data_IF_038368646639
#
_entry.id   IF_038368646639
#
_cell.length_a   1.000
_cell.length_b   1.000
_cell.length_c   1.000
_cell.angle_alpha   90.00
_cell.angle_beta   90.00
_cell.angle_gamma   90.00
#
_symmetry.space_group_name_H-M   'P 1'
#
loop_
_entity.id
_entity.type
_entity.pdbx_description
1 polymer ?
#
# COMPACT_ATOMS: atom_id res chain seq x y z
N UNK A 1 -33.03 45.99 7.36
CA UNK A 1 -32.02 46.81 8.15
C UNK A 1 -31.77 46.08 10.21
N UNK A 2 -31.50 45.26 9.96
CA UNK A 2 -30.97 44.75 11.03
C UNK A 2 -29.71 43.46 11.09
N UNK A 3 -28.69 44.08 12.02
CA UNK A 3 -28.02 43.07 11.89
C UNK A 3 -27.77 42.28 13.23
N UNK A 4 -27.80 41.08 13.44
CA UNK A 4 -27.55 40.21 14.20
C UNK A 4 -26.13 39.96 14.91
N UNK A 5 -25.31 40.33 15.98
CA UNK A 5 -24.10 40.56 16.66
C UNK A 5 -23.89 38.93 16.46
N UNK A 6 -22.94 38.42 15.84
CA UNK A 6 -21.89 37.15 16.61
C UNK A 6 -21.25 37.61 17.33
N UNK A 7 -21.25 36.99 19.04
CA UNK A 7 -20.12 37.10 19.60
C UNK A 7 -19.04 35.95 19.86
N UNK A 8 -17.90 36.45 19.42
CA UNK A 8 -16.51 35.56 19.34
C UNK A 8 -16.34 35.28 20.97
N UNK A 9 -16.38 33.60 21.10
CA UNK A 9 -15.71 33.36 22.40
C UNK A 9 -14.13 33.15 21.98
N UNK A 10 -13.61 33.90 23.16
CA UNK A 10 -11.89 34.14 23.15
C UNK A 10 -11.37 32.76 23.54
N UNK A 11 -10.49 31.37 22.63
CA UNK A 11 -9.82 30.41 23.54
C UNK A 11 -8.84 30.81 24.02
N UNK A 12 -7.94 30.65 25.43
CA UNK A 12 -6.90 31.16 25.82
C UNK A 12 -6.49 29.45 25.59
N UNK A 13 -5.43 29.75 25.02
CA UNK A 13 -4.33 28.46 24.89
C UNK A 13 -3.31 28.34 25.60
N UNK A 14 -2.86 27.90 26.85
CA UNK A 14 -1.66 27.71 27.50
C UNK A 14 -0.46 27.13 27.01
N UNK A 15 0.51 28.00 27.01
CA UNK A 15 2.02 28.07 26.54
C UNK A 15 2.56 27.13 27.52
N UNK A 16 3.05 25.65 26.97
CA UNK A 16 3.91 25.17 28.15
C UNK A 16 5.49 25.18 27.56
N UNK A 17 6.15 25.93 27.80
CA UNK A 17 7.47 26.38 27.55
C UNK A 17 8.42 24.90 28.53
N UNK A 18 8.98 24.27 27.25
CA UNK A 18 10.07 23.15 28.07
C UNK A 18 11.30 23.65 27.64
N UNK A 19 11.93 23.65 29.11
CA UNK A 19 13.31 24.49 29.44
C UNK A 19 14.14 23.30 29.38
N UNK A 20 15.16 22.98 28.10
CA UNK A 20 15.96 21.45 28.30
C UNK A 20 16.87 22.13 28.72
N UNK A 21 17.92 21.88 29.73
CA UNK A 21 19.46 22.04 29.99
C UNK A 21 20.66 21.46 29.67
N UNK A 22 21.64 21.87 29.03
CA UNK A 22 22.09 21.11 28.76
C UNK A 22 23.24 21.00 30.03
N UNK A 23 24.03 19.87 30.07
CA UNK A 23 25.19 19.25 30.82
C UNK A 23 25.81 18.91 30.14
N UNK A 24 27.08 19.69 30.49
CA UNK A 24 28.26 18.90 29.91
C UNK A 24 29.25 18.10 30.60
N UNK A 25 30.16 17.40 30.44
CA UNK A 25 31.54 16.82 30.62
C UNK A 25 31.84 15.78 30.13
N UNK A 26 33.13 16.03 29.65
CA UNK A 26 34.15 15.30 29.24
C UNK A 26 34.89 14.05 29.71
N UNK A 27 35.85 13.36 29.21
CA UNK A 27 36.58 12.39 29.44
C UNK A 27 36.42 11.03 28.46
N UNK A 28 37.39 10.84 27.64
CA UNK A 28 38.80 10.34 27.57
C UNK A 28 39.12 9.29 28.27
N UNK A 29 39.71 8.44 27.69
CA UNK A 29 40.01 7.39 28.00
C UNK A 29 40.83 6.25 27.36
N UNK A 30 41.80 5.81 26.49
CA UNK A 30 42.45 4.89 26.15
C UNK A 30 42.74 3.57 26.41
N UNK A 31 42.37 2.68 26.22
CA UNK A 31 43.20 1.23 26.28
C UNK A 31 43.40 0.43 24.94
N UNK A 32 44.26 0.54 24.52
CA UNK A 32 44.64 -0.78 23.43
C UNK A 32 44.07 -2.26 24.00
N UNK A 33 44.03 -3.21 23.76
CA UNK A 33 44.23 -4.59 23.91
C UNK A 33 43.78 -5.98 22.93
N UNK A 34 44.92 -6.14 22.03
CA UNK A 34 45.22 -7.32 21.33
C UNK A 34 45.35 -8.22 22.46
N UNK A 35 44.42 -9.62 22.17
CA UNK A 35 44.87 -10.67 21.97
C UNK A 35 44.27 -11.65 21.54
N UNK A 36 44.86 -12.16 20.43
CA UNK A 36 44.61 -13.60 19.45
C UNK A 36 44.43 -14.84 20.64
N UNK A 37 43.90 -15.98 20.20
CA UNK A 37 43.55 -17.47 20.57
C UNK A 37 42.83 -17.93 19.65
N UNK A 38 43.66 -18.44 18.65
CA UNK A 38 43.02 -20.09 18.00
C UNK A 38 43.15 -21.24 18.70
N UNK A 39 42.24 -22.11 18.58
CA UNK A 39 41.87 -23.19 18.96
C UNK A 39 41.47 -23.78 18.07
N UNK A 40 42.23 -24.85 17.42
CA UNK A 40 42.02 -26.21 16.17
C UNK A 40 42.59 -27.20 17.28
N UNK A 41 41.73 -28.22 16.73
CA UNK A 41 41.90 -29.78 16.23
C UNK A 41 41.97 -30.69 17.85
N UNK A 42 41.44 -31.64 17.71
CA UNK A 42 41.34 -32.72 17.77
C UNK A 42 40.67 -33.68 17.38
N UNK A 43 41.19 -35.12 16.39
CA UNK A 43 40.24 -35.78 16.01
C UNK A 43 40.97 -37.05 16.62
N UNK A 44 39.78 -38.06 17.03
CA UNK A 44 40.15 -39.59 17.43
C UNK A 44 39.15 -40.42 17.90
N UNK A 45 38.42 -41.21 16.97
CA UNK A 45 38.30 -42.38 17.17
C UNK A 45 38.94 -43.31 18.21
N UNK A 46 37.76 -44.17 18.30
CA UNK A 46 37.68 -45.92 18.10
C UNK A 46 35.90 -46.33 18.71
N UNK A 47 36.52 -47.36 18.59
CA UNK A 47 35.29 -48.35 18.06
C UNK A 47 34.43 -49.14 19.00
N UNK A 48 33.47 -49.70 18.23
CA UNK A 48 32.85 -51.02 18.66
C UNK A 48 31.91 -51.36 20.26
N UNK A 49 30.81 -51.33 20.42
CA UNK A 49 30.01 -52.73 20.87
C UNK A 49 28.63 -52.14 20.76
N UNK A 50 27.97 -52.92 19.51
CA UNK A 50 26.89 -54.21 19.45
C UNK A 50 25.61 -54.74 20.45
N UNK A 51 25.16 -55.02 19.37
CA UNK A 51 23.91 -55.33 19.57
C UNK A 51 21.92 -54.67 20.16
N UNK A 52 21.22 -54.78 19.52
CA UNK A 52 20.15 -55.14 20.00
C UNK A 52 18.74 -55.13 18.76
N UNK A 53 18.18 -55.76 18.29
CA UNK A 53 17.35 -55.92 17.67
C UNK A 53 15.75 -55.00 18.28
N UNK A 54 14.97 -54.43 17.60
CA UNK A 54 13.85 -54.31 17.58
C UNK A 54 13.72 -53.22 16.93
N UNK A 55 12.45 -53.34 15.95
CA UNK A 55 11.22 -52.67 15.66
C UNK A 55 10.72 -51.41 16.02
N UNK A 56 10.68 -50.68 15.03
CA UNK A 56 10.03 -50.06 14.45
C UNK A 56 9.70 -49.49 13.09
N UNK A 57 8.97 -49.49 12.27
CA UNK A 57 8.74 -48.98 10.85
C UNK A 57 7.53 -47.91 11.41
N UNK A 58 8.16 -46.91 12.13
CA UNK A 58 6.94 -45.97 11.69
C UNK A 58 7.60 -44.63 10.98
N UNK A 59 6.89 -45.42 9.55
CA UNK A 59 6.37 -44.03 8.34
C UNK A 59 5.28 -43.22 9.17
N UNK A 60 6.09 -42.27 9.69
CA UNK A 60 5.23 -41.01 9.84
C UNK A 60 5.71 -40.00 9.24
N UNK A 61 5.51 -39.91 8.05
CA UNK A 61 5.55 -39.37 6.46
C UNK A 61 4.04 -38.40 6.78
N UNK A 62 4.07 -37.66 8.20
CA UNK A 62 2.62 -36.75 9.06
C UNK A 62 3.29 -35.64 7.83
N UNK A 63 2.96 -35.53 6.57
CA UNK A 63 2.21 -34.46 5.65
C UNK A 63 1.28 -34.12 5.85
N UNK A 64 1.03 -33.07 7.29
CA UNK A 64 -0.12 -32.51 7.69
C UNK A 64 0.13 -31.14 6.75
N UNK A 65 -0.73 -31.05 5.78
CA UNK A 65 -0.90 -30.13 4.95
C UNK A 65 -1.05 -28.64 5.39
N UNK A 66 -0.02 -27.69 5.17
CA UNK A 66 -0.18 -26.12 5.76
C UNK A 66 -1.17 -26.17 6.63
N UNK A 67 -1.46 -25.38 7.84
CA UNK A 67 -2.89 -25.33 8.13
C UNK A 67 -3.44 -24.20 7.27
N UNK A 68 -5.01 -24.46 6.80
CA UNK A 68 -5.69 -23.14 6.56
C UNK A 68 -5.52 -21.90 6.95
N UNK A 69 -4.98 -20.95 6.14
CA UNK A 69 -5.09 -19.74 6.00
C UNK A 69 -6.18 -19.28 7.10
N UNK A 70 -6.19 -17.65 7.53
CA UNK A 70 -7.36 -17.32 8.22
C UNK A 70 -8.27 -17.13 7.39
N UNK A 71 -9.80 -17.84 7.44
CA UNK A 71 -10.73 -17.59 6.56
C UNK A 71 -11.71 -16.86 5.84
N UNK A 72 -11.16 -15.18 6.53
CA UNK A 72 -11.64 -13.83 6.46
C UNK A 72 -10.73 -13.39 5.80
N UNK A 73 -9.62 -13.93 5.30
CA UNK A 73 -8.53 -13.62 4.23
C UNK A 73 -9.00 -12.52 3.04
N UNK A 74 -8.89 -11.36 2.67
CA UNK A 74 -9.39 -11.01 1.39
C UNK A 74 -8.97 -9.13 1.65
N UNK A 75 -9.78 -8.61 0.52
CA UNK A 75 -9.65 -7.11 0.49
C UNK A 75 -11.29 -6.86 0.54
N UNK A 76 -11.40 -5.99 1.96
CA UNK A 76 -12.19 -5.33 2.24
C UNK A 76 -12.55 -3.80 2.16
N UNK A 77 -13.55 -3.24 2.12
CA UNK A 77 -14.49 -1.81 2.18
C UNK A 77 -15.25 -1.57 3.74
N UNK A 78 -14.94 -1.32 4.85
CA UNK A 78 -15.70 -0.80 5.99
C UNK A 78 -16.73 -0.18 5.88
N UNK A 79 -18.09 0.05 6.50
CA UNK A 79 -18.62 0.66 6.63
C UNK A 79 -18.85 2.34 6.79
N UNK A 80 -17.22 2.01 7.29
CA UNK A 80 -16.45 3.97 7.39
C UNK A 80 -15.62 4.72 5.91
N UNK A 81 -15.78 3.41 5.01
CA UNK A 81 -15.21 3.63 4.02
C UNK A 81 -13.30 3.90 3.95
N UNK A 82 -13.18 2.86 4.86
CA UNK A 82 -11.24 2.64 4.64
C UNK A 82 -11.19 1.26 4.28
N UNK A 83 -10.44 1.25 3.18
CA UNK A 83 -10.13 -0.22 2.79
C UNK A 83 -9.34 -1.05 4.23
N UNK A 84 -9.05 -2.05 4.10
CA UNK A 84 -8.71 -3.27 4.64
C UNK A 84 -8.33 -4.28 4.08
N UNK A 85 -7.27 -5.03 4.08
CA UNK A 85 -6.39 -6.07 3.92
C UNK A 85 -6.34 -7.14 4.76
N UNK A 86 -6.56 -8.14 4.92
CA UNK A 86 -6.34 -9.50 5.86
C UNK A 86 -5.97 -10.44 5.17
N UNK A 87 -4.91 -10.89 5.85
CA UNK A 87 -3.96 -11.82 5.39
C UNK A 87 -3.73 -12.73 6.06
N UNK A 88 -3.09 -13.64 6.57
CA UNK A 88 -2.39 -14.87 7.36
C UNK A 88 -1.11 -13.98 8.54
N UNK A 89 -1.06 -12.56 8.32
CA UNK A 89 0.02 -11.78 8.27
C UNK A 89 -0.17 -10.54 8.50
N UNK A 90 -1.50 -10.52 8.17
CA UNK A 90 -1.58 -8.52 8.71
C UNK A 90 -3.04 -8.67 8.23
N UNK A 91 -3.75 -7.79 9.42
CA UNK A 91 -4.89 -7.17 9.67
C UNK A 91 -5.21 -6.18 9.50
N UNK A 92 -5.14 -5.15 8.19
CA UNK A 92 -4.61 -4.13 8.05
C UNK A 92 -3.78 -3.33 7.93
N UNK A 93 -3.05 -2.44 8.92
CA UNK A 93 -1.79 -2.01 9.05
C UNK A 93 -1.26 -2.82 10.53
N UNK A 94 -2.05 -3.64 11.24
CA UNK A 94 -1.62 -4.58 12.22
C UNK A 94 -0.80 -6.27 12.07
N UNK A 95 -0.10 -6.27 12.85
CA UNK A 95 1.01 -7.98 12.45
C UNK A 95 -0.05 -8.55 13.20
N UNK A 96 -0.74 -9.70 12.10
CA UNK A 96 -1.55 -11.06 12.60
C UNK A 96 -0.32 -12.03 13.41
N UNK A 97 -0.47 -12.24 14.89
CA UNK A 97 0.34 -13.01 15.38
C UNK A 97 -0.43 -14.52 15.63
N UNK A 98 -1.32 -14.66 15.59
CA UNK A 98 -2.39 -15.98 15.80
C UNK A 98 -3.33 -15.37 15.29
N UNK A 99 -4.68 -16.63 14.89
CA UNK A 99 -6.00 -16.90 14.27
C UNK A 99 -6.54 -18.37 14.66
N UNK A 100 -7.76 -18.29 15.28
CA UNK A 100 -8.25 -19.42 15.53
C UNK A 100 -10.06 -19.38 14.78
N UNK A 101 -10.21 -19.59 13.23
CA UNK A 101 -11.36 -20.07 12.81
C UNK A 101 -12.36 -20.15 13.14
N UNK A 102 -12.16 -21.30 14.33
CA UNK A 102 -13.19 -21.87 14.90
C UNK A 102 -13.54 -20.98 16.04
N UNK A 103 -13.38 -19.88 16.62
CA UNK A 103 -13.58 -19.33 17.44
C UNK A 103 -13.82 -17.97 16.78
N UNK A 104 -13.50 -17.79 15.59
CA UNK A 104 -13.98 -16.46 14.77
C UNK A 104 -13.00 -15.24 15.32
N UNK A 105 -11.81 -15.39 15.98
CA UNK A 105 -10.56 -14.39 16.99
C UNK A 105 -9.18 -14.91 16.16
N UNK A 106 -8.84 -13.27 16.41
CA UNK A 106 -7.64 -13.29 15.85
C UNK A 106 -6.33 -12.00 16.80
N UNK A 107 -5.13 -12.51 16.76
CA UNK A 107 -4.27 -11.67 17.94
C UNK A 107 -3.53 -10.97 17.30
N UNK A 108 -3.68 -9.43 17.33
CA UNK A 108 -2.69 -8.99 16.29
C UNK A 108 -1.71 -7.98 17.45
N UNK A 109 -0.74 -7.48 16.60
CA UNK A 109 0.05 -7.08 17.49
C UNK A 109 0.22 -5.43 16.52
N UNK A 110 -0.04 -4.53 17.17
CA UNK A 110 0.54 -2.89 16.81
C UNK A 110 2.12 -2.56 16.25
N UNK A 111 2.09 -1.97 15.17
CA UNK A 111 3.67 -1.70 14.69
C UNK A 111 4.16 -1.03 15.77
N UNK A 112 5.38 -0.90 15.34
CA UNK A 112 6.14 -0.24 16.59
C UNK A 112 6.14 1.32 17.13
N UNK A 113 6.27 1.73 15.56
CA UNK A 113 5.95 3.20 15.68
C UNK A 113 4.14 3.75 15.54
N UNK A 114 3.72 2.74 16.31
CA UNK A 114 2.00 3.09 16.18
C UNK A 114 1.50 3.84 17.38
N UNK A 115 1.45 4.96 17.13
CA UNK A 115 0.85 6.70 17.91
C UNK A 115 0.94 6.63 19.19
N UNK A 116 -0.67 5.48 19.58
CA UNK A 116 -0.99 5.43 21.00
C UNK A 116 -0.43 4.38 21.77
N UNK A 117 -0.34 2.93 21.00
CA UNK A 117 0.23 1.88 21.43
C UNK A 117 0.94 0.73 20.67
N UNK A 118 2.24 1.33 20.85
CA UNK A 118 3.34 0.98 20.21
C UNK A 118 3.53 -0.34 20.82
N UNK A 119 3.77 -1.62 19.71
CA UNK A 119 4.22 -3.06 20.04
C UNK A 119 3.41 -3.46 20.84
N UNK A 120 1.80 -2.93 21.31
CA UNK A 120 0.63 -3.76 21.51
C UNK A 120 0.18 -4.57 20.97
N UNK A 121 -0.27 -5.40 22.46
CA UNK A 121 -1.15 -6.38 21.58
C UNK A 121 -2.63 -6.17 21.57
N UNK A 122 -3.99 -7.07 21.12
CA UNK A 122 -5.13 -7.00 20.50
C UNK A 122 -5.60 -8.03 20.33
N UNK A 123 -6.79 -8.37 20.61
CA UNK A 123 -7.76 -9.30 20.41
C UNK A 123 -8.79 -8.75 19.53
N UNK A 124 -9.16 -9.24 18.40
CA UNK A 124 -9.69 -9.30 17.04
C UNK A 124 -10.99 -10.38 17.12
N UNK A 125 -12.18 -9.92 17.15
CA UNK A 125 -13.42 -11.04 16.88
C UNK A 125 -14.29 -10.78 16.13
N UNK A 126 -14.31 -12.10 15.13
CA UNK A 126 -15.62 -11.62 14.38
C UNK A 126 -16.57 -12.44 14.22
N UNK A 127 -17.25 -11.87 13.06
CA UNK A 127 -19.13 -12.74 12.97
C UNK A 127 -18.51 -13.65 11.46
N UNK A 128 -19.43 -15.07 11.54
CA UNK A 128 -19.04 -15.59 10.51
C UNK A 128 -19.64 -14.71 9.03
N UNK A 129 -18.96 -14.78 8.05
CA UNK A 129 -19.06 -14.54 7.05
C UNK A 129 -20.64 -14.97 6.76
N UNK A 130 -21.34 -13.84 5.55
CA UNK A 130 -22.65 -14.36 4.85
C UNK A 130 -22.02 -14.62 3.75
N UNK A 131 -23.16 -15.08 2.86
CA UNK A 131 -23.38 -15.43 1.65
C UNK A 131 -22.80 -14.76 0.48
N UNK A 132 -22.77 -13.36 1.13
CA UNK A 132 -21.81 -12.63 0.11
C UNK A 132 -20.24 -11.79 0.38
N UNK A 133 -20.12 -12.97 1.44
CA UNK A 133 -18.81 -12.43 2.34
C UNK A 133 -18.75 -11.57 3.17
N UNK A 134 -19.95 -11.05 3.15
CA UNK A 134 -19.49 -9.61 4.23
C UNK A 134 -19.37 -10.32 5.52
N UNK A 135 -18.68 -8.90 6.31
CA UNK A 135 -18.98 -9.60 7.79
C UNK A 135 -18.45 -8.75 9.00
N UNK A 136 -18.73 -8.90 10.15
CA UNK A 136 -18.44 -8.08 11.37
C UNK A 136 -17.47 -8.33 11.84
N UNK A 137 -16.57 -7.06 12.47
CA UNK A 137 -15.53 -7.24 13.30
C UNK A 137 -15.59 -6.12 14.80
N UNK A 138 -14.91 -6.44 15.50
CA UNK A 138 -14.93 -6.06 16.64
C UNK A 138 -13.30 -5.95 17.66
N UNK A 139 -12.58 -4.97 17.53
CA UNK A 139 -11.45 -5.29 18.72
C UNK A 139 -12.39 -5.24 20.13
N UNK A 140 -12.33 -6.97 20.24
CA UNK A 140 -12.42 -7.02 22.13
C UNK A 140 -12.02 -6.23 22.66
N UNK A 141 -10.44 -6.43 22.65
CA UNK A 141 -9.68 -5.90 23.82
C UNK A 141 -8.44 -5.28 23.48
N UNK A 142 -7.76 -4.56 23.53
CA UNK A 142 -6.15 -3.99 22.76
C UNK A 142 -5.45 -3.17 24.22
N UNK A 143 -4.51 -3.03 23.86
CA UNK A 143 -3.54 -2.32 24.57
C UNK A 143 -2.57 -3.38 25.46
N UNK A 144 -2.77 -4.40 25.19
CA UNK A 144 -2.32 -5.72 25.70
C UNK A 144 -0.74 -5.91 25.94
N UNK A 145 0.18 -5.65 26.95
CA UNK A 145 1.32 -5.79 26.99
C UNK A 145 1.88 -7.71 26.02
N UNK A 146 1.06 -8.35 26.33
CA UNK A 146 1.75 -9.20 25.39
C UNK A 146 1.16 -10.25 24.74
N UNK A 147 1.29 -11.36 24.02
CA UNK A 147 0.34 -12.27 23.28
C UNK A 147 -0.72 -13.25 24.18
N UNK A 148 0.61 -13.73 24.94
CA UNK A 148 -0.67 -14.54 26.39
C UNK A 148 -1.53 -13.64 26.89
N UNK A 149 -1.28 -12.24 27.33
CA UNK A 149 -2.42 -11.81 27.75
C UNK A 149 -3.50 -11.33 26.50
N UNK A 150 -3.60 -10.93 25.81
CA UNK A 150 -4.23 -11.18 24.41
C UNK A 150 -5.06 -12.68 24.48
N UNK A 151 -4.21 -13.75 24.73
CA UNK A 151 -4.86 -15.11 24.44
C UNK A 151 -5.79 -14.90 26.10
N UNK A 152 -5.42 -14.47 26.81
CA UNK A 152 -6.04 -14.87 28.10
C UNK A 152 -7.03 -13.64 28.73
N UNK A 153 -7.41 -12.89 27.55
CA UNK A 153 -8.29 -12.09 28.03
C UNK A 153 -9.72 -12.44 27.92
N UNK A 154 -10.66 -12.43 28.98
CA UNK A 154 -11.61 -13.22 28.30
C UNK A 154 -13.10 -11.86 28.32
N UNK A 155 -12.59 -10.72 27.95
CA UNK A 155 -13.49 -9.28 27.17
C UNK A 155 -14.60 -10.43 26.29
N UNK A 156 -15.68 -10.20 26.40
CA UNK A 156 -16.94 -10.95 25.73
C UNK A 156 -17.21 -9.61 25.05
N UNK A 157 -17.58 -9.65 23.71
CA UNK A 157 -18.51 -9.18 22.71
C UNK A 157 -19.80 -9.84 22.52
N UNK A 158 -20.91 -9.18 22.14
CA UNK A 158 -22.38 -8.96 21.28
C UNK A 158 -22.42 -8.82 20.31
N UNK A 159 -22.51 -10.13 19.88
CA UNK A 159 -22.71 -10.30 17.66
C UNK A 159 -24.28 -10.36 17.76
N UNK A 160 -25.30 -9.90 18.96
CA UNK A 160 -26.80 -10.40 18.45
C UNK A 160 -27.33 -9.05 17.59
N UNK A 161 -26.28 -8.17 17.50
CA UNK A 161 -26.50 -6.86 17.21
C UNK A 161 -25.88 -5.91 16.21
N UNK A 162 -24.50 -6.33 15.61
CA UNK A 162 -23.55 -5.87 15.56
C UNK A 162 -23.68 -4.37 14.41
N UNK A 163 -24.65 -4.13 13.94
CA UNK A 163 -24.74 -3.30 13.22
C UNK A 163 -25.25 -1.61 14.07
N UNK A 164 -25.51 -2.08 14.89
CA UNK A 164 -26.10 -0.83 16.14
C UNK A 164 -25.27 -1.14 17.87
N UNK A 165 -24.72 -2.27 18.24
CA UNK A 165 -24.14 -2.26 19.48
C UNK A 165 -23.08 -3.71 19.67
N UNK A 166 -22.57 -3.50 20.70
CA UNK A 166 -21.97 -4.85 21.39
C UNK A 166 -20.27 -4.96 20.99
N UNK A 167 -20.07 -4.09 20.68
CA UNK A 167 -18.82 -4.00 20.25
C UNK A 167 -17.86 -2.68 21.71
N UNK A 168 -18.10 -3.71 22.99
CA UNK A 168 -18.18 -2.79 24.23
C UNK A 168 -19.14 -1.09 24.10
N UNK A 169 -20.57 -1.61 23.56
CA UNK A 169 -21.31 -0.78 23.60
C UNK A 169 -21.01 0.07 22.24
N UNK A 170 -20.25 0.00 21.28
CA UNK A 170 -20.68 0.54 19.71
C UNK A 170 -21.14 -0.31 19.15
N UNK A 171 -21.16 -0.04 17.80
CA UNK A 171 -21.68 -0.78 17.00
C UNK A 171 -20.00 -1.54 15.99
N UNK A 172 -20.58 -2.98 15.98
CA UNK A 172 -19.03 -3.31 15.18
C UNK A 172 -18.65 -2.82 13.99
N UNK A 173 -17.19 -3.00 12.99
CA UNK A 173 -17.25 -2.90 11.71
C UNK A 173 -17.18 -3.59 10.74
N UNK A 174 -18.58 -3.24 10.01
CA UNK A 174 -18.52 -4.29 8.70
C UNK A 174 -17.72 -4.30 7.85
N UNK A 175 -16.95 -5.41 7.24
CA UNK A 175 -16.31 -5.38 6.17
C UNK A 175 -17.22 -5.86 5.01
N UNK A 176 -17.30 -5.59 3.89
CA UNK A 176 -17.64 -5.33 2.79
C UNK A 176 -16.38 -5.87 1.80
N UNK A 177 -16.77 -7.30 1.02
CA UNK A 177 -15.71 -7.57 0.15
C UNK A 177 -15.89 -6.75 -0.90
N UNK A 178 -14.52 -6.65 -1.69
CA UNK A 178 -14.05 -5.20 -2.40
C UNK A 178 -12.82 -5.94 -3.37
N UNK A 179 -12.91 -5.63 -4.53
CA UNK A 179 -11.72 -5.72 -5.89
C UNK A 179 -10.55 -5.39 -5.32
N UNK A 180 -9.23 -6.20 -5.08
CA UNK A 180 -8.41 -5.72 -4.74
C UNK A 180 -7.84 -3.95 -5.18
N UNK A 181 -7.61 -3.99 -6.60
CA UNK A 181 -7.38 -2.31 -7.22
C UNK A 181 -8.53 -1.74 -6.74
N UNK A 182 -8.89 -1.76 -5.85
CA UNK A 182 -10.03 -0.46 -5.63
C UNK A 182 -9.48 0.66 -5.25
N UNK A 183 -9.76 2.14 -5.63
CA UNK A 183 -9.14 2.67 -5.34
C UNK A 183 -9.21 3.98 -6.67
N UNK A 184 -8.87 5.20 -6.86
CA UNK A 184 -8.70 5.85 -7.75
C UNK A 184 -7.16 6.21 -8.66
N UNK A 185 -6.60 5.55 -9.94
CA UNK A 185 -6.03 5.73 -10.87
C UNK A 185 -5.69 6.79 -11.67
N UNK A 186 -4.87 7.25 -11.78
CA UNK A 186 -3.80 7.70 -13.19
C UNK A 186 -3.47 6.46 -14.22
N UNK A 187 -4.12 6.84 -15.09
CA UNK A 187 -3.29 6.12 -16.56
C UNK A 187 -2.48 6.51 -17.41
N UNK A 188 -1.69 5.64 -17.95
CA UNK A 188 -0.37 6.27 -18.87
C UNK A 188 -1.40 6.83 -20.39
N UNK A 189 -2.42 7.43 -20.28
CA UNK A 189 -3.73 7.83 -21.39
C UNK A 189 -4.20 8.87 -20.60
N UNK A 190 -3.36 9.51 -19.69
CA UNK A 190 -3.77 11.09 -19.06
C UNK A 190 -5.53 11.22 -18.87
N UNK A 191 -5.57 9.91 -18.31
CA UNK A 191 -7.09 9.83 -17.95
C UNK A 191 -7.13 8.84 -16.32
N UNK A 192 -8.28 8.90 -15.61
CA UNK A 192 -8.42 8.51 -14.11
C UNK A 192 -9.38 7.06 -14.37
N UNK A 193 -9.15 6.22 -13.94
CA UNK A 193 -9.81 5.01 -13.31
C UNK A 193 -10.51 5.20 -12.08
N UNK A 194 -11.51 4.86 -11.75
CA UNK A 194 -12.07 5.05 -10.49
C UNK A 194 -12.52 3.88 -10.27
N UNK A 195 -12.21 2.90 -9.30
CA UNK A 195 -12.57 1.34 -9.15
C UNK A 195 -13.58 1.72 -7.41
N UNK A 196 -14.60 1.48 -7.47
CA UNK A 196 -14.97 1.07 -5.95
C UNK A 196 -15.58 -0.03 -5.79
N UNK A 197 -15.99 -0.33 -4.98
CA UNK A 197 -16.90 -1.86 -4.64
C UNK A 197 -18.04 -1.95 -5.29
N UNK A 198 -18.28 -1.26 -6.22
CA UNK A 198 -19.66 -1.76 -6.75
C UNK A 198 -19.35 -1.54 -8.41
N UNK A 199 -18.00 -0.48 -8.80
CA UNK A 199 -18.02 0.46 -10.04
C UNK A 199 -16.78 0.20 -10.79
N UNK A 200 -16.40 -0.26 -11.56
CA UNK A 200 -14.85 0.24 -12.23
C UNK A 200 -15.39 1.42 -13.31
N UNK A 201 -14.74 2.88 -13.26
CA UNK A 201 -15.00 3.81 -14.31
C UNK A 201 -16.55 4.06 -14.46
N UNK A 202 -17.33 3.81 -13.66
CA UNK A 202 -18.54 3.79 -14.20
C UNK A 202 -19.88 2.44 -14.56
N UNK A 203 -18.83 1.54 -14.60
CA UNK A 203 -19.80 0.31 -15.47
C UNK A 203 -19.46 -0.43 -13.82
N UNK A 204 -20.61 -1.43 -13.58
CA UNK A 204 -20.99 -2.02 -12.50
C UNK A 204 -20.32 -3.29 -12.51
N UNK A 205 -19.87 -3.20 -10.83
CA UNK A 205 -18.82 -4.48 -11.38
C UNK A 205 -20.32 -5.83 -10.45
N UNK A 206 -20.26 -7.01 -11.06
CA UNK A 206 -20.66 -7.99 -10.86
C UNK A 206 -20.35 -9.29 -10.05
N UNK A 207 -18.89 -9.40 -10.84
CA UNK A 207 -18.44 -10.31 -10.11
C UNK A 207 -16.87 -10.30 -10.33
N UNK A 208 -15.76 -10.82 -9.25
CA UNK A 208 -14.74 -10.60 -9.11
C UNK A 208 -14.38 -12.08 -8.60
N UNK A 209 -12.46 -11.76 -9.00
CA UNK A 209 -12.09 -13.10 -7.97
C UNK A 209 -10.56 -12.52 -7.61
N UNK A 210 -10.19 -11.72 -6.55
CA UNK A 210 -8.60 -11.44 -6.55
C UNK A 210 -7.67 -12.16 -6.54
N UNK A 211 -7.53 -13.81 -6.12
CA UNK A 211 -6.88 -14.34 -6.49
C UNK A 211 -6.16 -14.81 -7.72
N UNK A 212 -7.49 -15.01 -8.94
CA UNK A 212 -7.45 -14.84 -9.89
C UNK A 212 -7.21 -13.47 -10.93
N UNK A 213 -7.43 -12.49 -9.99
CA UNK A 213 -6.96 -11.54 -10.82
C UNK A 213 -8.02 -10.71 -12.28
N UNK A 214 -9.08 -11.10 -11.74
CA UNK A 214 -10.11 -10.73 -12.66
C UNK A 214 -11.64 -10.19 -12.46
N UNK A 215 -12.15 -9.08 -12.96
CA UNK A 215 -13.96 -8.79 -12.99
C UNK A 215 -14.80 -8.81 -14.24
N UNK A 216 -16.08 -9.20 -13.67
CA UNK A 216 -16.68 -8.80 -14.78
C UNK A 216 -17.60 -7.63 -14.23
N UNK A 217 -17.45 -6.20 -15.62
CA UNK A 217 -18.25 -5.38 -15.42
C UNK A 217 -19.08 -5.23 -16.10
N UNK A 218 -20.54 -4.54 -15.77
CA UNK A 218 -21.68 -4.20 -16.89
C UNK A 218 -21.85 -2.83 -17.30
N UNK A 219 -21.64 -2.66 -18.32
CA UNK A 219 -22.19 -1.18 -19.03
C UNK A 219 -23.46 -0.61 -18.44
N UNK A 220 -23.66 0.74 -18.33
CA UNK A 220 -25.13 0.98 -17.92
C UNK A 220 -26.25 1.23 -19.06
N UNK A 221 -26.91 1.45 -18.87
CA UNK A 221 -28.45 0.85 -19.55
C UNK A 221 -28.39 1.84 -20.85
N UNK A 222 -28.32 3.05 -20.47
CA UNK A 222 -28.04 4.19 -21.74
C UNK A 222 -26.38 4.48 -22.05
N UNK A 223 -25.61 3.58 -21.91
CA UNK A 223 -24.50 3.60 -22.63
C UNK A 223 -24.65 3.49 -24.38
N UNK A 224 -24.18 4.40 -25.28
CA UNK A 224 -24.69 4.52 -26.35
C UNK A 224 -23.57 2.97 -27.72
N UNK A 225 -23.33 3.04 -27.16
CA UNK A 225 -22.55 1.40 -28.20
C UNK A 225 -23.07 0.49 -27.59
N UNK A 226 -22.72 0.41 -26.21
CA UNK A 226 -23.07 -1.13 -25.88
C UNK A 226 -24.29 -1.21 -24.50
N UNK A 227 -25.46 -1.09 -24.53
CA UNK A 227 -25.78 -1.27 -23.18
C UNK A 227 -26.08 -2.18 -22.81
N UNK A 228 -26.06 -2.30 -21.55
CA UNK A 228 -26.39 -3.14 -20.79
C UNK A 228 -25.39 -4.74 -21.17
N UNK A 229 -24.46 -4.53 -21.72
CA UNK A 229 -23.11 -5.62 -21.67
C UNK A 229 -22.31 -5.78 -21.18
N UNK A 230 -21.86 -7.17 -21.04
CA UNK A 230 -20.59 -7.32 -19.90
C UNK A 230 -19.40 -7.41 -20.28
N UNK A 231 -18.11 -7.26 -19.58
CA UNK A 231 -17.18 -7.28 -19.91
C UNK A 231 -16.28 -7.65 -18.84
N UNK A 232 -15.00 -8.05 -19.31
CA UNK A 232 -14.25 -9.22 -18.51
C UNK A 232 -12.62 -8.48 -18.84
N UNK A 233 -12.80 -8.04 -17.66
CA UNK A 233 -11.32 -7.27 -17.09
C UNK A 233 -10.33 -8.43 -16.31
N UNK A 234 -8.98 -8.02 -16.72
CA UNK A 234 -8.37 -8.88 -15.69
C UNK A 234 -6.98 -8.07 -15.24
N UNK A 235 -5.85 -7.80 -14.35
CA UNK A 235 -4.91 -7.00 -14.15
C UNK A 235 -3.58 -8.04 -13.50
N UNK A 236 -2.62 -7.44 -13.21
CA UNK A 236 -1.07 -8.09 -12.71
C UNK A 236 -1.58 -7.72 -11.70
N UNK A 237 -1.06 -8.44 -10.63
CA UNK A 237 -0.54 -8.21 -9.10
C UNK A 237 -0.13 -6.80 -9.06
N UNK A 238 -1.05 -5.93 -7.92
CA UNK A 238 -0.48 -4.72 -7.49
C UNK A 238 1.17 -4.81 -6.90
N UNK A 239 1.63 -3.70 -7.50
CA UNK A 239 3.32 -3.71 -6.10
C UNK A 239 3.45 -2.39 -6.61
N UNK A 240 4.15 -1.28 -5.42
CA UNK A 240 4.29 -0.42 -5.30
C UNK A 240 3.61 0.87 -5.51
N UNK A 241 2.13 0.60 -5.44
CA UNK A 241 1.09 1.47 -5.87
C UNK A 241 0.87 1.58 -7.16
N UNK A 242 0.67 0.47 -8.04
CA UNK A 242 1.08 0.62 -10.02
C UNK A 242 0.69 -0.64 -9.71
N UNK A 243 -0.17 -1.05 -11.10
CA UNK A 243 -0.88 -2.61 -11.57
C UNK A 243 -1.20 -1.94 -13.17
N UNK A 244 -1.16 -2.98 -14.26
CA UNK A 244 -1.73 -3.02 -15.17
C UNK A 244 -2.87 -3.89 -15.55
N UNK A 245 -4.06 -3.08 -16.17
CA UNK A 245 -5.29 -3.85 -16.67
C UNK A 245 -5.73 -3.71 -17.69
N UNK A 246 -6.28 -5.23 -18.31
CA UNK A 246 -6.59 -5.41 -19.66
C UNK A 246 -8.14 -5.83 -19.53
N UNK A 247 -8.83 -5.40 -20.63
CA UNK A 247 -10.02 -5.56 -21.03
C UNK A 247 -10.00 -7.14 -21.72
N UNK A 248 -9.63 -8.54 -21.72
CA UNK A 248 -10.04 -9.01 -22.40
C UNK A 248 -10.99 -9.87 -23.11
N UNK A 249 -12.60 -9.59 -22.62
CA UNK A 249 -13.49 -9.98 -23.28
C UNK A 249 -14.52 -8.62 -23.12
N UNK A 250 -15.26 -8.56 -24.53
CA UNK A 250 -15.89 -6.93 -24.34
C UNK A 250 -17.20 -7.32 -24.88
N UNK A 251 -18.14 -6.42 -24.52
CA UNK A 251 -19.61 -6.68 -24.87
C UNK A 251 -20.42 -7.62 -25.12
N UNK A 252 -19.93 -8.65 -24.17
CA UNK A 252 -20.63 -9.79 -24.19
C UNK A 252 -22.47 -9.65 -23.81
N UNK A 253 -22.85 -10.33 -23.80
CA UNK A 253 -24.86 -10.07 -23.74
C UNK A 253 -25.08 -10.77 -22.62
N UNK A 254 -24.63 -11.56 -22.08
CA UNK A 254 -24.86 -12.20 -20.31
C UNK A 254 -23.35 -11.95 -19.75
N UNK A 255 -24.12 -12.07 -18.40
CA UNK A 255 -23.18 -12.30 -17.05
C UNK A 255 -22.19 -13.33 -17.95
N UNK A 256 -22.95 -14.63 -17.58
CA UNK A 256 -22.76 -16.30 -18.04
C UNK A 256 -21.68 -16.62 -19.18
N UNK A 257 -21.88 -15.46 -20.49
CA UNK A 257 -21.07 -15.76 -21.07
C UNK A 257 -19.31 -15.07 -21.08
N UNK A 258 -19.79 -14.00 -20.27
CA UNK A 258 -19.04 -13.17 -19.58
C UNK A 258 -17.32 -14.02 -18.69
N UNK A 259 -18.56 -14.76 -17.65
CA UNK A 259 -17.53 -15.84 -16.95
C UNK A 259 -17.00 -16.89 -17.80
N UNK A 260 -17.93 -17.64 -18.35
CA UNK A 260 -17.18 -18.68 -19.44
C UNK A 260 -16.33 -18.67 -20.27
N UNK A 261 -15.92 -16.82 -20.18
CA UNK A 261 -14.72 -16.45 -21.42
C UNK A 261 -13.55 -17.37 -20.78
N UNK A 262 -13.10 -17.47 -22.06
CA UNK A 262 -11.52 -17.92 -21.84
C UNK A 262 -10.74 -17.25 -22.21
N UNK A 263 -10.88 -15.70 -22.76
CA UNK A 263 -9.72 -14.91 -23.52
C UNK A 263 -8.74 -14.36 -22.24
N UNK A 264 -7.83 -14.31 -22.38
CA UNK A 264 -6.56 -13.84 -21.24
C UNK A 264 -5.23 -13.01 -21.79
N UNK A 265 -4.96 -12.42 -21.43
CA UNK A 265 -3.60 -11.80 -21.59
C UNK A 265 -2.50 -11.95 -21.31
N UNK A 266 -1.15 -11.44 -21.91
CA UNK A 266 -0.23 -11.69 -21.50
C UNK A 266 0.73 -10.77 -21.02
N UNK A 267 1.06 -10.74 -19.28
CA UNK A 267 1.47 -9.81 -18.39
C UNK A 267 2.76 -9.65 -18.49
N UNK A 268 3.85 -10.42 -18.94
CA UNK A 268 5.22 -11.11 -19.40
C UNK A 268 5.75 -9.20 -19.82
N UNK A 269 5.40 -8.36 -20.97
CA UNK A 269 5.56 -6.98 -20.76
C UNK A 269 4.53 -6.48 -21.14
N UNK A 270 3.64 -5.46 -20.24
CA UNK A 270 2.73 -5.28 -20.37
C UNK A 270 2.82 -3.98 -21.15
N UNK A 271 3.81 -3.30 -20.92
CA UNK A 271 4.21 -1.66 -21.73
C UNK A 271 4.08 -1.63 -22.85
N UNK A 272 4.27 -2.58 -23.80
CA UNK A 272 4.69 -2.87 -24.88
C UNK A 272 3.33 -3.66 -25.75
N UNK A 273 2.68 -4.71 -25.18
CA UNK A 273 1.91 -5.53 -25.65
C UNK A 273 1.20 -6.14 -24.74
N UNK A 274 0.64 -7.55 -25.11
CA UNK A 274 -0.16 -8.21 -24.33
C UNK A 274 -1.55 -8.42 -24.40
N UNK A 275 -2.55 -7.45 -24.29
CA UNK A 275 -3.82 -7.24 -24.21
C UNK A 275 -4.23 -6.98 -25.35
N UNK A 276 -4.20 -8.17 -26.30
CA UNK A 276 -4.71 -8.57 -27.46
C UNK A 276 -3.53 -7.70 -28.18
N UNK A 277 -3.93 -7.20 -29.49
CA UNK A 277 -3.23 -6.12 -30.34
C UNK A 277 -2.28 -5.14 -29.84
N UNK A 278 -3.19 -5.05 -28.27
CA UNK A 278 -2.93 -3.21 -27.51
C UNK A 278 -1.95 -3.15 -26.36
N UNK A 279 -0.74 -2.43 -26.06
CA UNK A 279 -0.38 -2.76 -24.56
C UNK A 279 -1.38 -2.31 -23.96
N UNK A 280 -1.45 -3.28 -22.45
CA UNK A 280 -2.05 -2.73 -21.41
C UNK A 280 -2.37 -1.68 -20.86
N UNK A 281 -3.34 -1.23 -20.10
CA UNK A 281 -3.73 0.14 -19.65
C UNK A 281 -2.79 0.57 -17.91
N UNK A 282 -1.47 1.09 -17.71
CA UNK A 282 -0.95 0.94 -16.51
C UNK A 282 -2.16 2.21 -15.78
N UNK A 283 -2.38 1.42 -14.45
CA UNK A 283 -2.93 2.28 -13.38
C UNK A 283 -1.89 2.13 -12.30
N UNK A 284 -1.70 4.01 -11.67
CA UNK A 284 -0.91 3.75 -10.53
C UNK A 284 -1.40 5.27 -9.82
N UNK A 285 -1.36 5.38 -8.29
CA UNK A 285 -1.56 6.41 -7.75
C UNK A 285 -1.47 7.33 -8.22
N UNK A 286 -2.27 8.91 -8.00
CA UNK A 286 -1.82 9.88 -8.78
C UNK A 286 -0.51 10.75 -8.03
N UNK A 287 0.43 10.87 -9.13
CA UNK A 287 1.39 11.89 -8.25
C UNK A 287 0.94 13.17 -7.74
N UNK A 288 0.93 14.00 -6.34
CA UNK A 288 0.98 14.85 -5.82
C UNK A 288 0.60 16.30 -6.57
N UNK A 289 1.62 15.66 -7.51
CA UNK A 289 2.23 17.57 -8.79
C UNK A 289 1.17 17.40 -10.11
N UNK A 290 0.59 16.17 -10.18
CA UNK A 290 -0.45 16.28 -11.01
C UNK A 290 -1.46 17.48 -11.21
N UNK A 291 -1.12 17.98 -12.57
CA UNK A 291 -2.39 18.93 -12.82
C UNK A 291 -1.03 19.96 -14.10
N UNK A 292 -2.16 21.26 -14.10
CA UNK A 292 -1.57 22.50 -15.17
C UNK A 292 -0.52 23.56 -14.85
N UNK A 293 0.78 23.76 -14.68
CA UNK A 293 1.85 24.84 -13.84
C UNK A 293 2.21 25.63 -14.96
N UNK A 294 2.53 26.84 -14.21
CA UNK A 294 3.32 27.82 -15.12
C UNK A 294 4.51 28.18 -13.83
N UNK A 295 5.90 27.52 -15.17
CA UNK A 295 7.35 27.69 -14.39
C UNK A 295 7.57 29.35 -14.64
N UNK A 296 7.72 30.17 -13.20
CA UNK A 296 8.00 31.60 -12.66
C UNK A 296 8.84 32.15 -13.84
N UNK A 297 10.04 31.13 -13.92
CA UNK A 297 11.48 31.32 -14.90
C UNK A 297 11.21 31.29 -16.21
N UNK A 298 10.27 30.78 -16.88
CA UNK A 298 10.06 30.63 -18.40
C UNK A 298 8.89 31.09 -18.77
N UNK A 299 8.19 31.29 -17.85
CA UNK A 299 6.31 31.52 -18.50
C UNK A 299 5.83 30.30 -19.01
N UNK A 300 6.29 29.55 -19.03
CA UNK A 300 5.50 28.06 -20.02
C UNK A 300 4.97 27.78 -19.38
N UNK A 301 3.97 27.06 -20.00
CA UNK A 301 3.17 26.08 -19.05
C UNK A 301 3.61 24.32 -19.51
N UNK A 302 3.47 24.06 -18.27
CA UNK A 302 3.94 22.47 -18.03
C UNK A 302 3.08 21.83 -16.97
N UNK A 303 2.52 20.99 -18.21
CA UNK A 303 2.06 19.76 -17.60
C UNK A 303 2.33 18.66 -16.84
N UNK A 304 1.96 18.26 -15.41
CA UNK A 304 2.44 17.12 -14.91
C UNK A 304 1.20 15.92 -14.65
N UNK A 305 1.55 15.14 -15.40
CA UNK A 305 1.09 13.90 -14.75
C UNK A 305 1.57 12.39 -13.83
N UNK A 306 1.00 11.92 -14.13
CA UNK A 306 1.47 10.40 -12.93
C UNK A 306 2.58 9.91 -13.83
N UNK A 307 3.01 10.18 -15.07
CA UNK A 307 3.26 9.39 -16.04
C UNK A 307 3.97 10.39 -16.90
N UNK A 308 4.30 12.08 -16.69
CA UNK A 308 4.90 12.51 -17.80
C UNK A 308 5.12 13.96 -16.29
N UNK A 309 6.62 14.77 -16.53
CA UNK A 309 7.08 15.79 -16.48
C UNK A 309 6.93 16.41 -16.73
N UNK A 310 6.08 17.30 -18.19
CA UNK A 310 6.60 18.00 -19.05
C UNK A 310 6.57 16.92 -20.00
N UNK A 311 7.53 16.93 -20.92
CA UNK A 311 8.20 16.33 -22.36
C UNK A 311 8.80 14.89 -21.58
N UNK A 312 9.01 14.70 -20.17
CA UNK A 312 10.07 13.34 -19.54
C UNK A 312 8.91 12.46 -18.80
N UNK A 313 9.09 11.51 -19.49
CA UNK A 313 8.75 10.54 -18.69
C UNK A 313 9.27 10.48 -17.06
N UNK A 314 7.84 10.51 -16.15
CA UNK A 314 7.95 9.65 -15.17
C UNK A 314 7.88 8.61 -15.05
N UNK A 315 9.37 7.57 -14.32
CA UNK A 315 9.17 6.58 -14.41
C UNK A 315 9.04 5.61 -12.50
N UNK A 316 9.59 6.49 -11.89
CA UNK A 316 8.84 6.18 -10.49
C UNK A 316 8.41 7.39 -9.55
N UNK A 317 7.72 7.21 -8.22
CA UNK A 317 8.12 8.43 -7.54
C UNK A 317 7.76 7.99 -6.11
N UNK A 318 7.47 9.04 -5.28
CA UNK A 318 7.13 8.80 -3.99
C UNK A 318 6.72 9.73 -3.15
N UNK A 319 4.85 9.79 -3.20
CA UNK A 319 4.34 11.25 -3.05
C UNK A 319 4.78 11.49 -1.18
N UNK A 320 4.88 10.69 -0.80
CA UNK A 320 5.21 10.48 1.09
C UNK A 320 6.28 10.84 1.36
N UNK A 321 7.36 10.70 0.41
CA UNK A 321 9.04 11.09 0.52
C UNK A 321 9.46 12.15 -0.80
N UNK A 322 8.34 13.13 -1.63
CA UNK A 322 8.18 13.93 -2.33
C UNK A 322 9.67 13.65 -3.38
N UNK A 323 9.37 12.53 -4.27
CA UNK A 323 10.51 12.73 -5.15
C UNK A 323 10.12 11.76 -6.18
N UNK A 324 10.72 11.64 -7.08
CA UNK A 324 10.40 11.14 -8.72
C UNK A 324 11.70 10.59 -9.68
N UNK A 325 11.50 9.67 -10.14
CA UNK A 325 12.70 9.68 -10.93
C UNK A 325 11.89 9.57 -12.79
N UNK A 326 12.84 10.74 -13.27
CA UNK A 326 12.66 11.35 -14.90
C UNK A 326 13.73 10.55 -15.88
N UNK A 327 13.03 9.71 -16.90
CA UNK A 327 13.94 8.88 -17.61
C UNK A 327 14.28 10.41 -18.86
N UNK A 328 15.15 10.58 -18.86
CA UNK A 328 16.15 11.29 -20.00
C UNK A 328 16.15 10.53 -21.06
N UNK A 329 15.32 10.41 -22.43
CA UNK A 329 15.55 9.35 -23.65
C UNK A 329 17.13 9.91 -24.23
N UNK A 330 17.83 8.97 -24.71
CA UNK A 330 19.01 9.23 -25.34
C UNK A 330 18.87 9.27 -27.25
N UNK A 331 19.49 10.00 -27.88
CA UNK A 331 19.16 10.31 -28.68
C UNK A 331 19.93 9.13 -29.97
N UNK A 332 19.71 8.36 -29.88
CA UNK A 332 20.62 6.62 -29.82
C UNK A 332 21.67 6.38 -29.38
N UNK A 333 21.41 7.18 -28.17
CA UNK A 333 22.35 6.25 -26.84
C UNK A 333 21.41 5.82 -25.84
N UNK A 334 22.09 5.20 -24.94
CA UNK A 334 20.98 4.93 -23.90
C UNK A 334 20.62 5.97 -23.31
N UNK A 335 19.57 6.08 -22.71
CA UNK A 335 19.04 6.45 -21.86
C UNK A 335 19.38 6.72 -20.17
N UNK A 336 18.67 8.12 -19.96
CA UNK A 336 19.88 8.27 -18.59
C UNK A 336 18.53 8.74 -17.95
N UNK A 337 18.63 8.60 -16.49
CA UNK A 337 17.86 8.95 -14.94
C UNK A 337 18.12 9.68 -14.29
N UNK A 338 17.52 10.97 -13.87
CA UNK A 338 17.40 11.91 -13.08
C UNK A 338 16.45 11.56 -12.26
N UNK A 339 17.02 11.99 -10.67
CA UNK A 339 16.63 11.77 -9.39
C UNK A 339 16.02 13.19 -8.88
N UNK A 340 14.49 13.93 -9.36
CA UNK A 340 13.81 15.34 -8.78
C UNK A 340 13.19 14.99 -7.38
N UNK A 341 12.99 16.12 -6.65
CA UNK A 341 12.17 16.19 -5.49
C UNK A 341 11.65 17.36 -5.61
N UNK A 342 10.64 17.84 -4.94
CA UNK A 342 9.95 18.73 -4.50
C UNK A 342 9.28 19.20 -3.48
N UNK A 343 8.88 20.92 -3.25
CA UNK A 343 8.79 21.10 -1.81
C UNK A 343 6.86 20.41 -1.70
N UNK A 344 6.21 20.61 -1.02
CA UNK A 344 5.02 20.16 -0.82
C UNK A 344 4.20 21.25 -1.47
N UNK A 345 3.12 21.03 -2.38
CA UNK A 345 2.24 21.71 -3.38
C UNK A 345 1.00 22.65 -2.59
N UNK A 346 1.03 24.07 -2.00
CA UNK A 346 0.26 24.89 -1.61
C UNK A 346 0.20 26.09 -2.78
N UNK A 347 -0.51 26.09 -3.62
CA UNK A 347 -0.92 26.61 -4.59
C UNK A 347 0.67 27.22 -5.61
N UNK A 348 1.54 26.14 -4.87
CA UNK A 348 2.77 25.92 -6.08
C UNK A 348 3.89 25.57 -5.70
N UNK A 349 5.02 24.77 -6.29
CA UNK A 349 6.01 24.20 -5.51
C UNK A 349 7.28 24.51 -6.44
N UNK A 350 8.37 23.95 -5.43
CA UNK A 350 9.71 24.35 -6.55
C UNK A 350 9.93 22.61 -5.95
N UNK A 351 11.11 22.42 -7.32
CA UNK A 351 11.26 21.83 -7.94
C UNK A 351 13.09 21.01 -8.10
N UNK A 352 13.46 20.70 -7.37
CA UNK A 352 15.07 20.63 -8.03
C UNK A 352 15.33 19.16 -8.70
N UNK A 353 16.45 18.76 -9.32
CA UNK A 353 17.06 17.96 -9.54
C UNK A 353 18.05 17.51 -8.57
N UNK A 354 18.44 16.62 -7.77
CA UNK A 354 19.11 16.39 -7.07
C UNK A 354 20.09 15.15 -7.51
N UNK A 355 19.95 14.62 -8.92
CA UNK A 355 20.90 13.96 -8.94
C UNK A 355 20.60 13.41 -10.86
N UNK A 356 21.58 13.38 -11.32
CA UNK A 356 21.52 13.30 -13.06
C UNK A 356 22.35 12.29 -13.76
N UNK A 357 22.05 11.83 -14.94
CA UNK A 357 23.08 10.88 -15.58
C UNK A 357 22.87 9.27 -15.18
N UNK A 358 22.19 9.20 -14.58
CA UNK A 358 21.80 7.65 -14.16
C UNK A 358 22.26 7.05 -15.28
N UNK A 359 22.32 5.40 -14.87
CA UNK A 359 22.32 4.32 -16.00
C UNK A 359 21.11 3.91 -16.07
N UNK A 360 20.49 3.72 -14.67
CA UNK A 360 19.07 3.27 -14.76
C UNK A 360 18.17 3.76 -13.72
N UNK A 361 16.85 3.38 -13.63
CA UNK A 361 15.73 4.26 -12.64
C UNK A 361 16.34 3.29 -11.04
N UNK A 362 16.39 2.79 -11.27
CA UNK A 362 16.91 1.99 -9.62
C UNK A 362 17.96 2.74 -8.88
N UNK A 363 18.82 3.25 -9.86
CA UNK A 363 20.24 3.70 -9.38
C UNK A 363 19.95 5.00 -8.98
N UNK A 364 19.09 5.46 -9.71
CA UNK A 364 18.21 7.01 -9.68
C UNK A 364 17.12 7.01 -8.05
N UNK A 365 16.32 6.08 -8.19
CA UNK A 365 15.43 6.32 -6.95
C UNK A 365 16.25 6.23 -5.94
N UNK A 366 17.46 5.01 -5.68
CA UNK A 366 18.48 4.47 -4.82
C UNK A 366 19.93 6.01 -4.46
N UNK A 367 19.60 7.04 -5.26
CA UNK A 367 20.37 8.30 -4.87
C UNK A 367 19.99 8.54 -3.41
N UNK A 368 21.25 8.91 -2.63
CA UNK A 368 20.83 9.65 -1.39
C UNK A 368 21.08 11.03 -1.52
N UNK A 369 21.49 11.51 -2.64
CA UNK A 369 21.42 13.54 -3.05
C UNK A 369 20.10 14.01 -2.56
N UNK A 370 20.30 14.71 -1.81
CA UNK A 370 19.24 15.45 -1.30
C UNK A 370 19.58 17.53 -1.74
N UNK A 371 18.04 17.57 -1.57
CA UNK A 371 18.33 19.58 -1.37
C UNK A 371 18.43 20.28 -0.50
N UNK A 372 18.64 21.35 -0.55
CA UNK A 372 18.48 22.38 0.92
C UNK A 372 16.98 22.89 0.59
N UNK A 373 15.69 22.44 1.42
CA UNK A 373 14.59 22.92 1.13
C UNK A 373 14.73 24.24 2.30
N UNK A 374 15.46 24.54 2.94
CA UNK A 374 15.26 25.50 3.97
C UNK A 374 15.19 27.02 3.51
N UNK A 375 15.58 27.04 2.30
CA UNK A 375 15.29 28.24 1.27
C UNK A 375 15.61 28.04 -0.13
N UNK A 376 14.62 27.58 -0.94
CA UNK A 376 14.50 27.01 -2.53
C UNK A 376 14.24 28.63 -3.09
N UNK A 377 14.16 29.37 -2.95
CA UNK A 377 14.02 30.38 -3.63
C UNK A 377 15.66 31.15 -3.89
N UNK A 378 16.31 30.81 -2.88
CA UNK A 378 17.79 31.31 -2.75
C UNK A 378 19.02 30.88 -3.10
N UNK A 379 18.65 29.23 -2.95
CA UNK A 379 19.80 28.00 -3.19
C UNK A 379 19.02 26.74 -2.99
N UNK A 380 20.27 26.08 -2.92
CA UNK A 380 20.18 24.44 -2.27
C UNK A 380 19.68 23.38 -3.67
N UNK A 381 19.68 23.53 -4.66
CA UNK A 381 19.34 22.46 -5.68
C UNK A 381 20.77 22.62 -5.94
N UNK A 382 22.23 22.13 -6.12
CA UNK A 382 23.53 21.59 -6.24
C UNK A 382 24.01 23.04 -5.98
N UNK A 383 23.32 24.46 -5.12
CA UNK A 383 24.03 25.55 -4.80
C UNK A 383 23.52 26.39 -5.58
N UNK A 384 22.44 25.92 -6.39
CA UNK A 384 21.20 27.21 -7.48
C UNK A 384 20.26 26.94 -6.80
N UNK A 385 19.15 28.17 -6.84
CA UNK A 385 17.71 28.40 -6.84
C UNK A 385 16.89 27.30 -7.16
N UNK A 386 15.99 26.67 -6.95
CA UNK A 386 15.21 25.55 -7.63
C UNK A 386 13.79 26.01 -8.47
N UNK A 387 13.83 25.30 -8.87
CA UNK A 387 12.72 25.90 -10.49
C UNK A 387 11.30 25.88 -9.66
N UNK A 388 10.44 27.35 -9.64
CA UNK A 388 9.57 27.35 -9.09
C UNK A 388 8.06 27.39 -9.95
N UNK A 389 7.03 26.69 -9.73
CA UNK A 389 6.06 26.37 -10.55
C UNK A 389 4.77 26.92 -9.75
N UNK A 390 3.72 27.74 -10.13
CA UNK A 390 2.50 28.20 -9.93
C UNK A 390 1.30 27.69 -10.45
N UNK A 391 0.18 27.37 -10.27
CA UNK A 391 -0.93 26.92 -10.57
C UNK A 391 -1.21 27.70 -11.82
N UNK A 392 -1.89 26.97 -12.48
CA UNK A 392 -2.32 28.11 -14.15
C UNK A 392 -3.36 28.63 -13.65
#
# INVERSE_FOLDING_TARGET
MTLRSLSATLLVLPTLALLVACDDDGGGGTADTSEATDTSEATDTSEATDTSEATDTSEATDTTAPPPGIEVAGFYISNFGSTELITDEVWSYTDVREYDNEANVAYVQNPPDDAWNPNKFAKIVWTEPGSDGAFYYCTAAFGLDTLDDAKADTTAVDDSDPETSGCGGFSWTLLSPTVEVHGRWATNYDSTVDITADSWSGFAIHQYDNDANWVITQSPSDDPWNPNKFSKNVWTEPADGEFWFCTVAFGLDTLDDALASTETADATDPGTGGCGDYPWTAARTAIELHGSWIEDATSNTVEITSFNLGDKAIVQYANDANWAVIEIPGDGDASTFDKVVWTEPYGGFYLCTVDSGLADAAAAAASTKTADESDPASGGCEGQPWSHYTEQ
#
